data_IF_369463341634
#
_entry.id   IF_369463341634
#
_cell.length_a   1.000
_cell.length_b   1.000
_cell.length_c   1.000
_cell.angle_alpha   90.00
_cell.angle_beta   90.00
_cell.angle_gamma   90.00
#
_symmetry.space_group_name_H-M   'P 1'
#
loop_
_entity.id
_entity.type
_entity.pdbx_description
1 polymer ?
#
# COMPACT_ATOMS: atom_id res chain seq x y z
N UNK A 1 31.83 -17.75 31.33
CA UNK A 1 30.95 -15.98 31.52
C UNK A 1 30.15 -15.83 29.86
N UNK A 2 29.23 -16.01 29.37
CA UNK A 2 28.53 -16.12 27.92
C UNK A 2 27.75 -14.88 27.97
N UNK A 3 27.88 -13.95 27.16
CA UNK A 3 26.96 -12.44 27.34
C UNK A 3 25.57 -13.75 26.75
N UNK A 4 24.50 -13.34 27.75
CA UNK A 4 23.27 -13.30 27.23
C UNK A 4 22.37 -12.38 26.19
N UNK A 5 22.64 -13.38 25.01
CA UNK A 5 21.99 -12.49 24.00
C UNK A 5 20.02 -12.16 23.95
N UNK A 6 19.68 -11.31 24.66
CA UNK A 6 18.30 -11.12 24.94
C UNK A 6 17.40 -10.96 23.12
N UNK A 7 17.12 -12.11 22.68
CA UNK A 7 16.04 -11.50 21.64
C UNK A 7 15.01 -10.40 21.77
N UNK A 8 14.71 -9.72 20.83
CA UNK A 8 13.94 -8.97 21.07
C UNK A 8 12.73 -9.51 21.49
N UNK A 9 11.19 -9.58 21.75
CA UNK A 9 10.19 -9.74 22.64
C UNK A 9 9.44 -9.85 21.17
N UNK A 10 8.85 -10.77 20.48
CA UNK A 10 7.86 -10.86 19.92
C UNK A 10 7.01 -10.10 20.83
N UNK A 11 6.59 -8.61 20.44
CA UNK A 11 5.14 -8.03 20.95
C UNK A 11 4.22 -8.54 19.89
N UNK A 12 3.72 -9.72 20.50
CA UNK A 12 2.30 -10.18 19.65
C UNK A 12 1.40 -8.63 19.80
N UNK A 13 1.18 -8.21 18.53
CA UNK A 13 0.00 -7.39 18.63
C UNK A 13 -1.16 -7.65 18.70
N UNK A 14 -1.51 -6.77 19.69
CA UNK A 14 -2.63 -7.32 20.66
C UNK A 14 -3.79 -6.75 19.50
N UNK A 15 -4.66 -8.06 19.29
CA UNK A 15 -5.95 -7.97 18.62
C UNK A 15 -7.14 -6.67 18.62
N UNK A 16 -6.69 -5.96 19.62
CA UNK A 16 -7.27 -4.86 20.11
C UNK A 16 -6.54 -3.51 19.01
N UNK A 17 -5.48 -3.47 18.61
CA UNK A 17 -5.44 -2.56 17.33
C UNK A 17 -5.27 -2.51 16.12
N UNK A 18 -6.31 -3.67 16.02
CA UNK A 18 -6.62 -3.81 14.02
C UNK A 18 -8.22 -3.07 14.38
N UNK A 19 -8.89 -2.28 15.43
CA UNK A 19 -10.26 -1.32 15.50
C UNK A 19 -9.94 -0.34 15.20
N UNK A 20 -8.66 0.44 14.92
CA UNK A 20 -8.14 1.70 15.13
C UNK A 20 -7.72 2.29 13.98
N UNK A 21 -7.22 1.22 12.40
CA UNK A 21 -6.83 1.77 11.17
C UNK A 21 -8.46 1.99 10.85
N UNK A 22 -8.95 3.12 9.73
CA UNK A 22 -9.35 2.86 8.89
C UNK A 22 -8.32 2.01 7.49
N UNK A 23 -9.10 1.12 7.41
CA UNK A 23 -8.34 -0.10 6.10
C UNK A 23 -7.61 0.66 5.37
N UNK A 24 -9.06 1.00 4.46
CA UNK A 24 -8.16 2.11 2.99
C UNK A 24 -7.33 2.99 3.06
N UNK A 25 -7.32 3.94 4.21
CA UNK A 25 -5.92 5.11 4.63
C UNK A 25 -4.93 4.43 5.07
N UNK A 26 -4.83 3.67 5.81
CA UNK A 26 -3.99 2.61 6.45
C UNK A 26 -3.06 2.09 5.51
N UNK A 27 -3.64 1.55 4.32
CA UNK A 27 -3.52 0.80 2.97
C UNK A 27 -2.64 2.33 1.91
N UNK A 28 -3.50 2.89 2.01
CA UNK A 28 -2.39 4.13 1.05
C UNK A 28 -1.71 4.89 1.91
N UNK A 29 -1.27 5.18 3.11
CA UNK A 29 -0.04 5.40 4.20
C UNK A 29 0.61 4.44 3.40
N UNK A 30 0.37 3.10 3.61
CA UNK A 30 1.57 2.40 3.63
C UNK A 30 2.31 2.37 2.04
N UNK A 31 1.43 2.80 1.07
CA UNK A 31 1.22 2.26 -0.23
C UNK A 31 2.00 3.86 -0.68
N UNK A 32 1.86 5.03 0.00
CA UNK A 32 2.59 6.36 -0.10
C UNK A 32 4.26 6.66 0.40
N UNK A 33 3.97 5.40 1.45
CA UNK A 33 5.27 5.60 1.86
C UNK A 33 6.57 4.85 1.24
N UNK A 34 6.03 3.90 0.04
CA UNK A 34 7.23 3.60 -0.65
C UNK A 34 7.69 4.72 -1.97
N UNK A 35 6.49 5.43 -2.39
CA UNK A 35 6.58 6.35 -3.65
C UNK A 35 5.47 7.19 -3.53
N UNK A 36 5.46 8.15 -2.96
CA UNK A 36 6.72 9.26 -3.40
C UNK A 36 7.33 9.59 -2.08
N UNK A 37 6.66 8.99 -1.02
CA UNK A 37 7.55 8.90 0.53
C UNK A 37 7.19 10.11 1.60
N UNK A 38 6.79 9.43 2.48
CA UNK A 38 6.80 10.06 3.70
C UNK A 38 8.02 10.93 4.53
N UNK A 39 8.12 11.90 5.21
CA UNK A 39 9.26 12.83 6.18
C UNK A 39 8.44 13.26 7.52
N UNK A 40 9.02 13.07 8.49
CA UNK A 40 8.81 13.85 9.95
C UNK A 40 10.00 14.95 9.85
N UNK A 41 9.54 16.13 10.42
CA UNK A 41 9.96 17.63 10.06
C UNK A 41 9.80 17.78 11.92
N UNK A 42 11.15 18.15 12.00
CA UNK A 42 11.59 19.08 13.68
C UNK A 42 11.01 17.90 14.81
N UNK A 43 11.51 18.71 15.51
CA UNK A 43 11.03 18.98 17.16
C UNK A 43 10.00 18.18 17.38
N UNK A 44 8.71 18.55 16.60
CA UNK A 44 7.62 18.02 17.09
C UNK A 44 6.60 17.05 16.15
N UNK A 45 7.86 16.51 15.23
CA UNK A 45 7.59 15.12 14.08
C UNK A 45 6.54 15.10 13.04
N UNK A 46 6.26 16.51 12.72
CA UNK A 46 5.32 16.69 11.96
C UNK A 46 5.02 16.13 10.56
N UNK A 47 4.30 15.44 10.41
CA UNK A 47 4.43 14.16 9.60
C UNK A 47 3.89 15.00 7.84
N UNK A 48 4.95 14.96 7.02
CA UNK A 48 4.65 15.48 5.43
C UNK A 48 4.59 14.40 4.56
N UNK A 49 4.19 15.16 3.22
CA UNK A 49 4.49 14.00 1.99
C UNK A 49 5.79 14.93 1.60
N UNK A 50 6.92 13.47 0.53
CA UNK A 50 7.91 14.05 0.18
C UNK A 50 7.91 13.96 -1.10
N UNK A 51 8.04 15.41 -1.71
CA UNK A 51 8.43 15.88 -3.66
C UNK A 51 9.66 15.79 -4.04
N UNK A 52 9.97 15.08 -4.64
CA UNK A 52 11.25 15.01 -4.73
C UNK A 52 11.58 15.63 -6.14
N UNK A 53 13.20 16.47 -5.75
CA UNK A 53 13.26 17.69 -6.65
C UNK A 53 14.75 17.41 -7.35
N UNK A 54 14.70 18.24 -8.07
CA UNK A 54 16.09 18.28 -8.98
C UNK A 54 17.87 18.75 -8.57
N UNK A 55 17.20 19.93 -7.40
CA UNK A 55 17.75 20.72 -6.64
C UNK A 55 18.48 19.47 -5.74
N UNK A 56 19.33 19.60 -4.63
CA UNK A 56 19.63 18.51 -3.50
C UNK A 56 18.96 18.30 -2.06
N UNK A 57 17.80 19.52 -2.23
CA UNK A 57 16.73 19.95 -1.11
C UNK A 57 15.52 19.08 -1.33
N UNK A 58 14.82 18.35 -0.63
CA UNK A 58 13.41 17.94 -0.82
C UNK A 58 12.03 18.87 -0.55
N UNK A 59 11.29 18.55 -1.25
CA UNK A 59 10.34 19.71 -0.64
C UNK A 59 9.26 18.82 0.17
N UNK A 60 8.83 19.42 1.59
CA UNK A 60 7.91 18.53 2.20
C UNK A 60 6.80 19.55 2.18
N UNK A 61 5.52 18.53 1.60
CA UNK A 61 4.04 19.03 1.69
C UNK A 61 3.44 18.56 2.87
N UNK A 62 2.51 19.61 3.99
CA UNK A 62 1.51 19.12 4.88
C UNK A 62 0.92 18.24 5.08
N UNK A 63 0.85 17.39 4.87
CA UNK A 63 -0.41 16.36 5.06
C UNK A 63 -1.67 16.40 5.60
N UNK A 64 -2.46 15.86 5.60
CA UNK A 64 -4.38 15.57 6.22
C UNK A 64 -3.69 15.49 7.57
N UNK A 65 -4.83 15.43 8.55
CA UNK A 65 -4.55 15.54 10.40
C UNK A 65 -4.71 13.71 10.58
N UNK A 66 -5.84 13.49 10.04
CA UNK A 66 -5.73 11.70 9.70
C UNK A 66 -4.81 11.05 8.99
N UNK A 67 -4.32 11.25 7.53
CA UNK A 67 -3.26 10.73 7.26
C UNK A 67 -2.17 10.85 8.52
N UNK A 68 -1.82 11.97 8.93
CA UNK A 68 -0.89 12.32 10.18
C UNK A 68 -1.05 11.00 11.33
N UNK A 69 -2.24 11.31 11.97
CA UNK A 69 -1.95 10.59 12.75
C UNK A 69 -2.31 9.00 12.68
N UNK A 70 -2.38 8.49 11.64
CA UNK A 70 -2.26 7.19 10.69
C UNK A 70 -0.87 6.78 10.65
N UNK A 71 0.17 7.76 9.99
CA UNK A 71 1.56 7.21 10.34
C UNK A 71 2.26 7.51 11.46
N UNK A 72 1.61 8.42 12.27
CA UNK A 72 2.29 7.98 14.07
C UNK A 72 1.88 6.43 14.43
N UNK A 73 0.66 6.20 14.23
CA UNK A 73 0.14 4.99 14.58
C UNK A 73 0.66 3.61 14.00
N UNK A 74 1.38 3.55 12.82
CA UNK A 74 2.22 2.61 11.81
C UNK A 74 3.64 2.52 12.39
N UNK A 75 4.19 3.55 12.64
CA UNK A 75 5.43 3.86 13.52
C UNK A 75 5.44 3.06 14.69
N UNK A 76 4.29 3.42 15.34
CA UNK A 76 4.45 3.09 16.83
C UNK A 76 4.10 1.09 16.74
N UNK A 77 3.19 1.33 15.66
CA UNK A 77 2.73 -0.55 15.49
C UNK A 77 4.06 -1.41 15.29
N UNK A 78 5.47 -0.29 14.49
CA UNK A 78 6.26 -0.83 13.95
C UNK A 78 6.34 -1.24 12.41
N UNK A 79 5.31 -0.66 12.10
CA UNK A 79 4.72 -0.91 10.11
C UNK A 79 5.86 -0.06 9.51
N UNK A 80 5.94 0.89 9.71
CA UNK A 80 6.65 1.76 9.29
C UNK A 80 8.02 2.28 10.51
N UNK A 81 8.96 2.82 9.81
CA UNK A 81 10.07 2.85 10.28
C UNK A 81 10.84 4.60 9.83
N UNK A 82 11.79 5.18 11.08
CA UNK A 82 12.41 5.83 10.87
C UNK A 82 13.90 5.62 9.67
N UNK A 83 13.67 6.51 8.93
CA UNK A 83 15.01 6.05 8.11
C UNK A 83 16.02 7.09 8.09
N UNK A 84 16.68 7.49 6.60
CA UNK A 84 17.59 8.40 6.96
C UNK A 84 17.35 9.58 7.35
N UNK A 85 18.34 10.53 7.58
CA UNK A 85 18.35 12.04 8.35
C UNK A 85 18.19 12.68 6.83
N UNK A 86 17.54 13.46 5.91
CA UNK A 86 17.34 14.36 5.12
C UNK A 86 17.07 15.87 4.69
N UNK A 87 18.09 16.92 4.68
CA UNK A 87 18.07 18.00 4.50
C UNK A 87 16.58 18.83 3.36
N UNK A 88 15.42 19.33 4.13
CA UNK A 88 14.51 19.68 3.51
C UNK A 88 13.88 20.76 3.54
N UNK A 89 13.33 21.25 2.49
CA UNK A 89 12.27 23.07 2.63
C UNK A 89 10.73 22.72 2.45
N UNK A 90 10.14 23.55 3.61
CA UNK A 90 9.06 23.84 3.69
C UNK A 90 8.44 24.80 3.18
N UNK A 91 7.40 24.84 2.27
CA UNK A 91 7.25 26.45 1.58
C UNK A 91 8.37 26.53 1.02
N UNK A 92 9.28 26.23 0.08
CA UNK A 92 10.20 26.96 -0.81
C UNK A 92 11.50 27.46 0.95
N UNK A 93 11.52 27.02 2.19
CA UNK A 93 12.42 27.49 3.01
C UNK A 93 13.28 26.29 3.14
N UNK A 94 14.48 26.32 3.67
CA UNK A 94 15.21 25.57 4.10
C UNK A 94 14.76 25.76 5.59
N UNK A 95 14.69 24.56 6.03
CA UNK A 95 14.45 24.15 7.63
C UNK A 95 15.43 24.42 8.11
N UNK A 96 15.92 24.24 9.93
CA UNK A 96 17.02 24.31 10.60
C UNK A 96 17.24 23.06 10.59
N UNK A 97 16.54 22.10 10.83
CA UNK A 97 16.21 20.52 11.19
C UNK A 97 16.39 20.18 10.48
N UNK A 98 16.59 19.04 10.43
CA UNK A 98 17.08 17.50 9.29
C UNK A 98 15.70 16.38 9.83
N UNK A 99 14.65 16.29 8.61
CA UNK A 99 13.52 15.48 8.45
C UNK A 99 14.58 14.13 8.67
N UNK A 100 13.58 12.95 9.29
CA UNK A 100 13.68 11.72 8.79
C UNK A 100 12.86 11.03 7.86
N UNK A 101 13.33 10.33 7.53
CA UNK A 101 12.84 10.08 6.61
C UNK A 101 11.55 8.71 7.18
N UNK A 102 10.45 8.55 6.59
CA UNK A 102 9.65 7.27 6.85
C UNK A 102 9.67 6.32 5.87
N UNK A 103 10.00 4.70 6.56
CA UNK A 103 10.13 3.44 5.06
C UNK A 103 8.91 2.40 6.10
N UNK A 104 8.63 1.02 4.88
CA UNK A 104 8.29 0.48 5.60
C UNK A 104 9.03 -0.12 6.06
N UNK A 105 8.46 -1.58 7.26
CA UNK A 105 9.85 -2.46 7.92
C UNK A 105 10.40 -3.63 7.17
N UNK A 106 10.88 -3.67 6.13
CA UNK A 106 11.41 -5.29 5.82
C UNK A 106 11.15 -6.10 6.46
N UNK A 107 10.59 -6.41 7.50
CA UNK A 107 9.81 -7.84 7.93
C UNK A 107 8.19 -7.42 7.71
N UNK A 108 7.27 -6.97 7.13
CA UNK A 108 6.53 -6.75 6.40
C UNK A 108 6.68 -7.16 4.73
N UNK A 109 7.48 -7.91 4.13
CA UNK A 109 7.77 -8.43 3.27
C UNK A 109 8.54 -9.98 3.33
N UNK A 110 7.76 -10.85 3.08
CA UNK A 110 7.52 -11.99 2.36
C UNK A 110 6.19 -11.91 1.23
N UNK A 111 6.53 -11.25 0.56
CA UNK A 111 5.55 -11.14 -0.74
C UNK A 111 6.43 -9.99 -1.68
N UNK A 112 6.39 -9.80 -3.06
CA UNK A 112 6.76 -9.11 -4.29
C UNK A 112 7.19 -7.78 -4.06
N UNK A 113 7.65 -6.84 -3.95
CA UNK A 113 8.26 -5.49 -4.06
C UNK A 113 7.15 -4.62 -4.72
N UNK A 114 6.63 -3.33 -4.56
CA UNK A 114 5.80 -2.74 -5.70
C UNK A 114 6.70 -2.36 -6.84
N UNK A 115 5.43 -2.50 -7.84
CA UNK A 115 6.04 -2.39 -9.41
C UNK A 115 6.76 -3.97 -9.56
N UNK A 116 7.11 -4.74 -8.47
CA UNK A 116 6.59 -6.67 -9.49
C UNK A 116 5.69 -6.86 -10.08
N UNK A 117 6.58 -7.57 -11.19
CA UNK A 117 5.30 -8.43 -12.10
C UNK A 117 4.97 -9.27 -11.43
N UNK A 118 3.69 -10.06 -11.43
CA UNK A 118 2.95 -11.12 -10.48
C UNK A 118 1.66 -11.55 -11.55
N UNK A 119 1.49 -12.73 -11.79
CA UNK A 119 0.37 -12.97 -12.39
C UNK A 119 -1.00 -13.10 -11.46
N UNK A 120 -1.50 -12.59 -12.09
CA UNK A 120 -3.34 -12.61 -11.85
C UNK A 120 -3.86 -13.35 -12.67
N UNK A 121 -4.96 -14.38 -11.66
CA UNK A 121 -5.62 -15.34 -11.85
C UNK A 121 -6.98 -14.58 -11.91
N UNK A 122 -8.15 -14.45 -13.06
CA UNK A 122 -9.39 -14.45 -12.91
C UNK A 122 -10.23 -15.62 -13.37
N UNK A 123 -11.27 -15.98 -12.73
CA UNK A 123 -12.24 -17.05 -12.83
C UNK A 123 -13.64 -16.59 -13.17
N UNK A 124 -13.84 -16.60 -14.51
CA UNK A 124 -14.91 -16.04 -14.56
C UNK A 124 -16.22 -17.01 -13.93
N UNK A 125 -16.79 -16.69 -13.37
CA UNK A 125 -17.84 -17.52 -12.60
C UNK A 125 -19.17 -17.39 -13.42
N UNK A 126 -19.49 -16.62 -14.25
CA UNK A 126 -21.05 -16.20 -14.97
C UNK A 126 -20.64 -15.04 -15.44
N UNK A 127 -21.51 -14.92 -16.76
CA UNK A 127 -20.95 -13.71 -17.73
C UNK A 127 -21.28 -12.64 -16.99
N UNK A 128 -20.36 -11.19 -17.43
CA UNK A 128 -20.18 -10.54 -16.64
C UNK A 128 -19.54 -10.15 -15.25
N UNK A 129 -19.24 -11.57 -14.62
CA UNK A 129 -18.95 -11.47 -13.00
C UNK A 129 -17.18 -12.58 -13.10
N UNK A 130 -16.10 -12.18 -12.63
CA UNK A 130 -15.32 -12.47 -12.44
C UNK A 130 -14.36 -12.46 -11.20
N UNK A 131 -13.48 -13.24 -10.50
CA UNK A 131 -13.12 -13.29 -9.34
C UNK A 131 -11.85 -13.35 -9.87
N UNK A 132 -10.92 -12.59 -9.20
CA UNK A 132 -9.21 -12.10 -9.30
C UNK A 132 -8.89 -12.59 -8.07
N UNK A 133 -7.82 -13.30 -8.19
CA UNK A 133 -6.85 -13.93 -7.32
C UNK A 133 -5.00 -13.84 -7.83
N UNK A 134 -4.77 -13.39 -7.09
CA UNK A 134 -2.84 -13.06 -6.76
C UNK A 134 -2.48 -14.47 -5.89
N UNK A 135 -1.99 -15.36 -5.93
CA UNK A 135 -1.07 -15.96 -5.23
C UNK A 135 0.22 -16.08 -4.59
N UNK A 136 1.04 -15.27 -5.55
CA UNK A 136 2.03 -14.43 -5.18
C UNK A 136 2.20 -13.39 -4.35
N UNK A 137 0.84 -12.58 -3.97
CA UNK A 137 1.01 -11.18 -3.71
C UNK A 137 -0.28 -11.40 -2.50
N UNK A 138 -1.16 -12.21 -2.24
CA UNK A 138 -2.05 -12.16 -1.23
C UNK A 138 -3.42 -11.15 -1.16
N UNK A 139 -3.45 -10.93 -2.85
CA UNK A 139 -4.59 -9.81 -3.18
C UNK A 139 -5.79 -10.56 -3.83
N UNK A 140 -7.10 -10.18 -3.45
CA UNK A 140 -8.13 -10.90 -4.31
C UNK A 140 -9.34 -9.40 -4.59
N UNK A 141 -10.29 -10.14 -5.60
CA UNK A 141 -10.93 -8.54 -5.62
C UNK A 141 -11.96 -9.87 -6.73
N UNK A 142 -13.36 -8.36 -7.28
CA UNK A 142 -14.14 -8.98 -8.15
C UNK A 142 -13.91 -7.66 -9.04
N UNK A 143 -14.44 -8.42 -10.35
CA UNK A 143 -14.69 -7.63 -11.46
C UNK A 143 -16.13 -8.09 -11.62
N UNK A 144 -16.94 -6.92 -11.61
CA UNK A 144 -18.66 -6.79 -12.13
C UNK A 144 -18.97 -6.42 -13.04
N UNK A 145 -19.69 -6.52 -14.26
CA UNK A 145 -20.41 -6.08 -15.07
C UNK A 145 -21.63 -5.37 -14.83
N UNK A 146 -21.75 -3.95 -14.77
CA UNK A 146 -22.32 -3.05 -14.74
C UNK A 146 -22.70 -1.81 -15.96
N UNK A 147 -23.89 -1.49 -16.14
CA UNK A 147 -24.27 -0.40 -17.26
C UNK A 147 -22.71 -0.72 -18.65
N UNK A 148 -22.70 -2.03 -19.20
CA UNK A 148 -22.14 -2.28 -19.90
C UNK A 148 -20.44 -1.96 -19.66
N UNK A 149 -20.15 -1.41 -18.34
CA UNK A 149 -18.73 -1.44 -18.20
C UNK A 149 -18.30 -2.90 -17.07
N UNK A 150 -16.93 -2.90 -16.68
CA UNK A 150 -16.94 -3.62 -15.65
C UNK A 150 -16.72 -2.47 -14.39
N UNK A 151 -17.14 -2.78 -13.05
CA UNK A 151 -16.63 -2.56 -12.02
C UNK A 151 -15.65 -3.46 -10.99
N UNK A 152 -14.56 -2.70 -10.51
CA UNK A 152 -13.42 -3.26 -10.17
C UNK A 152 -13.36 -3.65 -8.58
N UNK A 153 -13.78 -3.98 -7.95
CA UNK A 153 -13.99 -4.11 -6.38
C UNK A 153 -12.82 -4.69 -6.08
N UNK A 154 -12.37 -4.23 -4.59
CA UNK A 154 -11.25 -4.98 -3.67
C UNK A 154 -12.05 -6.54 -3.00
N UNK A 155 -11.39 -7.04 -2.15
CA UNK A 155 -11.43 -8.25 -1.38
C UNK A 155 -12.56 -7.61 -0.23
N UNK A 156 -12.31 -6.25 0.18
CA UNK A 156 -13.31 -5.57 0.92
C UNK A 156 -14.40 -4.88 0.76
N UNK A 157 -15.04 -5.22 -0.78
CA UNK A 157 -15.87 -4.16 -1.51
C UNK A 157 -15.95 -2.72 -1.72
N UNK A 158 -14.47 -2.32 -1.96
CA UNK A 158 -14.15 -0.67 -2.67
C UNK A 158 -14.12 -1.13 -3.99
N UNK A 159 -14.82 0.19 -4.42
CA UNK A 159 -14.72 0.26 -6.07
C UNK A 159 -13.66 0.96 -6.14
N UNK A 160 -12.87 0.13 -7.15
CA UNK A 160 -11.80 0.97 -7.64
C UNK A 160 -11.46 1.55 -9.21
N UNK A 161 -12.86 1.81 -9.35
CA UNK A 161 -13.72 2.33 -10.73
C UNK A 161 -14.00 0.89 -12.02
N UNK A 162 -14.01 1.40 -13.34
CA UNK A 162 -14.57 1.12 -14.08
C UNK A 162 -13.53 1.11 -14.80
N UNK A 163 -13.74 -0.42 -15.75
CA UNK A 163 -12.43 -0.90 -16.43
C UNK A 163 -13.36 -1.55 -17.81
N UNK A 164 -12.46 -1.99 -18.88
CA UNK A 164 -13.57 -2.11 -20.55
C UNK A 164 -13.21 -3.55 -20.44
N UNK A 165 -12.36 -4.74 -19.45
CA UNK A 165 -12.67 -5.68 -19.89
C UNK A 165 -12.06 -6.42 -18.15
N UNK A 166 -11.69 -7.71 -18.04
CA UNK A 166 -11.48 -8.92 -16.62
C UNK A 166 -10.09 -8.05 -16.93
N UNK A 167 -9.40 -8.35 -17.85
CA UNK A 167 -7.87 -7.77 -18.04
C UNK A 167 -7.37 -6.52 -17.40
N UNK A 168 -7.95 -5.27 -18.04
CA UNK A 168 -7.90 -4.53 -17.84
C UNK A 168 -8.37 -3.93 -16.05
N UNK A 169 -9.56 -4.77 -15.93
CA UNK A 169 -10.06 -4.65 -14.53
C UNK A 169 -8.62 -5.27 -13.26
N UNK A 170 -8.10 -6.82 -14.11
CA UNK A 170 -7.08 -7.43 -13.18
C UNK A 170 -5.76 -6.55 -13.16
N UNK A 171 -5.64 -5.48 -13.85
CA UNK A 171 -4.22 -4.98 -14.08
C UNK A 171 -4.52 -3.95 -13.00
N UNK A 172 -5.74 -3.07 -13.13
CA UNK A 172 -5.91 -2.01 -11.91
C UNK A 172 -6.29 -2.81 -10.64
N UNK A 173 -7.38 -3.73 -10.41
CA UNK A 173 -6.86 -4.48 -9.15
C UNK A 173 -5.01 -4.79 -8.37
N UNK A 174 -4.50 -5.02 -9.43
CA UNK A 174 -3.05 -5.46 -9.00
C UNK A 174 -2.42 -4.13 -9.12
N UNK A 175 -2.41 -2.99 -9.53
CA UNK A 175 -2.06 -1.62 -9.69
C UNK A 175 -2.77 -0.78 -8.29
N UNK A 176 -3.22 -1.63 -7.41
CA UNK A 176 -3.86 -1.17 -6.50
C UNK A 176 -3.36 -1.33 -5.12
N UNK A 177 -2.76 -2.99 -5.57
CA UNK A 177 -1.97 -3.43 -4.65
C UNK A 177 -0.84 -3.46 -4.59
N UNK A 178 -0.25 -2.37 -5.32
CA UNK A 178 1.07 -2.17 -5.96
C UNK A 178 1.73 -2.62 -6.65
N UNK A 179 1.04 -3.47 -7.63
CA UNK A 179 2.20 -4.53 -8.60
C UNK A 179 1.40 -3.84 -10.19
N UNK A 180 2.43 -4.91 -11.20
CA UNK A 180 1.96 -5.14 -12.36
C UNK A 180 1.25 -6.54 -12.96
N UNK A 181 0.26 -6.36 -12.98
CA UNK A 181 -0.41 -7.86 -13.67
C UNK A 181 0.37 -8.31 -15.03
N UNK A 182 1.19 -9.06 -14.99
CA UNK A 182 2.00 -9.45 -16.22
C UNK A 182 2.66 -11.41 -15.74
N UNK A 183 2.34 -11.88 -16.63
CA UNK A 183 0.85 -11.82 -16.93
C UNK A 183 -0.58 -12.29 -16.42
N UNK A 184 -1.34 -11.84 -17.29
CA UNK A 184 -3.35 -12.44 -16.59
C UNK A 184 -3.64 -13.12 -17.63
N UNK A 185 -3.65 -13.91 -16.76
CA UNK A 185 -5.17 -15.40 -16.70
C UNK A 185 -5.61 -15.06 -16.38
N UNK A 186 -6.97 -15.86 -17.71
CA UNK A 186 -8.47 -15.94 -17.34
C UNK A 186 -8.84 -16.95 -17.93
N UNK A 187 -9.74 -17.66 -16.55
CA UNK A 187 -10.25 -18.67 -16.92
C UNK A 187 -11.62 -18.88 -16.92
N UNK A 188 -12.19 -19.40 -17.99
CA UNK A 188 -13.58 -19.27 -18.07
C UNK A 188 -14.27 -20.56 -16.78
N UNK A 189 -15.14 -20.24 -16.27
CA UNK A 189 -15.77 -21.38 -15.77
C UNK A 189 -16.97 -22.15 -16.47
N UNK A 190 -16.30 -23.57 -17.47
CA UNK A 190 -16.81 -24.01 -18.03
C UNK A 190 -18.42 -24.21 -17.68
N UNK A 191 -19.35 -23.32 -18.23
CA UNK A 191 -21.03 -24.33 -17.68
C UNK A 191 -21.06 -25.79 -18.62
N UNK A 192 -20.78 -26.35 -17.42
CA UNK A 192 -21.33 -27.53 -16.92
C UNK A 192 -22.88 -27.35 -16.55
N UNK A 193 -23.45 -27.02 -16.85
CA UNK A 193 -24.83 -26.59 -16.87
C UNK A 193 -25.49 -26.71 -18.09
N UNK A 194 -26.22 -27.50 -18.83
CA UNK A 194 -27.37 -27.42 -19.59
C UNK A 194 -28.60 -27.22 -19.52
#
# INVERSE_FOLDING_TARGET
MDPMTRRPAHQSESAGQALLFDDDLTDRVLRDAHDPGYVLVGIAEKVHTRAIGTRAAEFAIPTRPDEAATVHHLLAAGRLIPGARVPVQLDGRPEPEQATLVDVAATATTGPAPGDRVLVHVDVVRPGHGLVTCGAADFSGSIVRQDGTYLVETEHGDVLGRARSYRAGAERLARHHGFRADPVEIEHEHEVYG
#
